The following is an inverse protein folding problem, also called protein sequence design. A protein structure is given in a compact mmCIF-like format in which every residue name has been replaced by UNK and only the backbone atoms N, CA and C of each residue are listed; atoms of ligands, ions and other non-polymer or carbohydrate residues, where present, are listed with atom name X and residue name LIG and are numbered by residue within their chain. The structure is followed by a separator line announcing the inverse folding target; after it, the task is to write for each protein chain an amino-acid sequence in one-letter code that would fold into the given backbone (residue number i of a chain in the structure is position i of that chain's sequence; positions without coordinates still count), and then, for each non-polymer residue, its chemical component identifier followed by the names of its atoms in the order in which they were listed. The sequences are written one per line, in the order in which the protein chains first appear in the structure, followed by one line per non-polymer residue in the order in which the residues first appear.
data_IF_486868728039
#
_entry.id   IF_486868728039
#
_cell.length_a   1.000
_cell.length_b   1.000
_cell.length_c   1.000
_cell.angle_alpha   90.00
_cell.angle_beta   90.00
_cell.angle_gamma   90.00
#
_symmetry.space_group_name_H-M   'P 1'
#
loop_
_entity.id
_entity.type
_entity.pdbx_description
1 polymer ?
#
# COMPACT_ATOMS: atom_id res chain seq x y z
N UNK A 1 -5.60 25.58 20.41
CA UNK A 1 -5.60 25.61 18.97
C UNK A 1 -6.69 26.23 18.70
N UNK A 2 -6.80 27.62 17.66
CA UNK A 2 -7.84 27.69 17.38
C UNK A 2 -8.67 27.25 16.90
N UNK A 3 -10.43 26.38 16.44
CA UNK A 3 -11.08 25.73 15.61
C UNK A 3 -10.90 26.48 15.04
N UNK A 4 -10.66 26.09 13.53
CA UNK A 4 -11.06 26.92 12.35
C UNK A 4 -12.54 26.75 12.32
N UNK A 5 -12.98 28.30 12.63
CA UNK A 5 -14.33 28.54 12.35
C UNK A 5 -14.61 28.27 10.49
N UNK A 6 -15.65 26.44 10.35
CA UNK A 6 -16.08 26.88 9.53
C UNK A 6 -16.94 27.40 9.14
N UNK A 7 -17.02 28.17 8.19
CA UNK A 7 -18.38 29.01 7.79
C UNK A 7 -19.19 27.87 7.19
N UNK A 8 -20.39 28.30 8.23
CA UNK A 8 -21.60 27.13 7.37
C UNK A 8 -22.21 27.74 6.67
N UNK A 9 -21.90 27.75 5.30
CA UNK A 9 -22.32 27.49 3.85
C UNK A 9 -23.63 26.69 3.72
N UNK A 10 -24.73 27.33 3.39
CA UNK A 10 -25.72 26.96 2.72
C UNK A 10 -25.60 26.30 1.65
N UNK A 11 -26.06 24.68 1.46
CA UNK A 11 -25.99 23.92 0.71
C UNK A 11 -26.52 23.95 -0.60
N UNK A 12 -25.78 24.58 -1.17
CA UNK A 12 -26.65 24.99 -3.03
C UNK A 12 -26.00 23.95 -3.97
N UNK A 13 -26.92 23.74 -4.69
CA UNK A 13 -26.03 23.14 -6.26
C UNK A 13 -27.33 24.33 -7.40
N UNK A 14 -26.41 25.15 -8.25
CA UNK A 14 -26.59 25.68 -9.46
C UNK A 14 -27.43 24.47 -10.47
N UNK A 15 -28.02 25.09 -11.03
CA UNK A 15 -28.48 23.49 -11.91
C UNK A 15 -28.26 24.09 -13.02
N UNK A 16 -26.71 23.88 -13.57
CA UNK A 16 -26.29 24.37 -15.08
C UNK A 16 -25.75 23.00 -15.86
N UNK A 17 -26.55 22.54 -16.78
CA UNK A 17 -26.50 21.36 -17.44
C UNK A 17 -25.29 21.43 -18.25
N UNK A 18 -24.94 22.70 -19.10
CA UNK A 18 -23.54 23.27 -19.59
C UNK A 18 -22.41 22.98 -19.01
N UNK A 19 -22.38 22.83 -17.86
CA UNK A 19 -21.27 22.59 -16.82
C UNK A 19 -20.84 21.32 -16.39
N UNK A 20 -22.10 20.97 -15.89
CA UNK A 20 -21.99 19.56 -15.46
C UNK A 20 -22.22 17.95 -16.15
N UNK A 21 -22.48 18.47 -17.24
CA UNK A 21 -23.06 17.47 -18.64
C UNK A 21 -21.51 17.27 -20.03
N UNK A 22 -21.56 16.32 -20.47
CA UNK A 22 -20.50 16.21 -21.10
C UNK A 22 -21.45 15.74 -22.91
N UNK A 23 -22.12 16.23 -23.15
CA UNK A 23 -23.03 15.54 -24.10
C UNK A 23 -22.75 16.28 -25.54
N UNK A 24 -22.07 17.43 -25.35
CA UNK A 24 -22.17 18.22 -26.90
C UNK A 24 -20.40 18.69 -26.84
N UNK A 25 -19.68 18.33 -27.64
CA UNK A 25 -18.35 19.14 -28.40
C UNK A 25 -18.90 20.81 -27.86
N UNK A 26 -19.07 21.57 -28.48
CA UNK A 26 -19.08 22.74 -28.00
C UNK A 26 -19.09 23.03 -26.39
N UNK A 27 -19.78 22.42 -25.65
CA UNK A 27 -19.66 22.47 -23.83
C UNK A 27 -18.55 21.69 -23.65
N UNK A 28 -18.24 20.84 -24.17
CA UNK A 28 -16.90 20.46 -23.51
C UNK A 28 -15.52 21.62 -23.70
N UNK A 29 -16.04 22.05 -25.08
CA UNK A 29 -14.83 22.97 -25.39
C UNK A 29 -14.93 24.05 -24.58
N UNK A 30 -15.91 24.74 -24.52
CA UNK A 30 -15.97 26.12 -23.41
C UNK A 30 -15.87 25.16 -22.16
N UNK A 31 -15.96 24.53 -21.17
CA UNK A 31 -15.96 23.49 -20.21
C UNK A 31 -14.36 23.88 -19.84
N UNK A 32 -13.01 23.17 -21.19
CA UNK A 32 -11.95 23.30 -21.21
C UNK A 32 -11.46 24.95 -21.36
N UNK A 33 -11.96 25.25 -21.59
CA UNK A 33 -11.42 26.95 -21.86
C UNK A 33 -11.83 27.36 -20.24
N UNK A 34 -12.70 27.24 -19.61
CA UNK A 34 -13.12 27.25 -17.80
C UNK A 34 -11.44 27.01 -17.15
N UNK A 35 -11.73 25.56 -17.72
CA UNK A 35 -10.75 24.66 -16.68
C UNK A 35 -9.00 25.43 -16.64
N UNK A 36 -8.93 25.75 -18.18
CA UNK A 36 -7.72 26.32 -18.36
C UNK A 36 -7.49 28.00 -17.36
N UNK A 37 -8.56 28.75 -17.66
CA UNK A 37 -8.91 29.69 -16.91
C UNK A 37 -8.56 29.39 -15.64
N UNK A 38 -8.75 28.06 -14.81
CA UNK A 38 -8.80 28.00 -13.56
C UNK A 38 -7.22 27.37 -13.11
N UNK A 39 -6.96 26.59 -14.06
CA UNK A 39 -5.72 26.57 -13.73
C UNK A 39 -4.41 27.61 -13.68
N UNK A 40 -4.90 28.55 -14.84
CA UNK A 40 -4.45 30.05 -14.68
C UNK A 40 -4.32 30.98 -13.42
N UNK A 41 -5.21 30.95 -13.33
CA UNK A 41 -5.57 31.11 -11.66
C UNK A 41 -4.74 30.26 -10.51
N UNK A 42 -5.03 29.25 -10.15
CA UNK A 42 -4.61 28.45 -9.47
C UNK A 42 -2.34 28.69 -9.60
N UNK A 43 -2.27 28.98 -10.79
CA UNK A 43 -1.19 29.01 -11.14
C UNK A 43 -0.58 30.10 -10.26
N UNK A 44 -1.15 31.55 -10.59
CA UNK A 44 -1.19 32.99 -9.76
C UNK A 44 -1.24 32.67 -7.78
N UNK A 45 -2.20 31.91 -7.80
CA UNK A 45 -2.49 31.59 -6.46
C UNK A 45 -1.39 30.88 -5.55
N UNK A 46 -0.81 29.87 -6.54
CA UNK A 46 0.40 29.06 -5.76
C UNK A 46 1.49 29.53 -5.37
N UNK A 47 1.92 30.83 -6.54
CA UNK A 47 3.06 31.73 -6.39
C UNK A 47 3.21 32.94 -5.68
N UNK A 48 1.59 33.40 -5.40
CA UNK A 48 1.41 34.73 -4.80
C UNK A 48 0.92 34.64 -3.22
N UNK A 49 0.34 33.49 -2.88
CA UNK A 49 -0.22 33.43 -1.86
C UNK A 49 0.94 32.81 -0.69
N UNK A 50 0.81 33.81 0.34
CA UNK A 50 0.84 33.44 2.11
C UNK A 50 -0.46 33.51 2.09
N UNK A 51 -1.35 32.15 2.51
CA UNK A 51 -2.24 32.12 3.10
C UNK A 51 -2.93 32.87 4.28
N UNK A 52 -4.08 33.49 4.83
CA UNK A 52 -3.75 33.45 6.85
C UNK A 52 -2.83 32.74 7.54
N UNK A 53 -2.45 31.64 7.35
CA UNK A 53 -1.51 30.81 7.65
C UNK A 53 -0.36 30.51 8.07
N UNK A 54 0.11 31.64 6.81
CA UNK A 54 1.41 32.26 6.91
C UNK A 54 2.61 30.91 5.87
N UNK A 55 1.67 29.95 4.99
CA UNK A 55 2.15 29.06 4.22
C UNK A 55 2.85 29.74 3.29
N UNK A 56 4.10 29.39 2.50
CA UNK A 56 4.67 29.62 0.99
C UNK A 56 4.20 28.65 0.80
N UNK A 57 3.65 28.13 -0.27
CA UNK A 57 3.41 27.23 -1.93
C UNK A 57 4.55 26.94 -2.07
N UNK A 58 5.16 27.89 -3.15
CA UNK A 58 6.35 28.16 -3.51
C UNK A 58 7.49 29.14 -3.19
N UNK A 59 8.87 28.60 -2.70
CA UNK A 59 9.62 28.74 -1.95
C UNK A 59 11.19 29.09 -2.70
N UNK A 60 11.65 30.74 -2.67
CA UNK A 60 12.91 30.65 -3.31
C UNK A 60 13.97 31.58 -2.17
N UNK A 61 15.12 30.72 -2.40
CA UNK A 61 16.23 31.38 -1.70
C UNK A 61 17.63 31.78 -2.42
N UNK A 62 17.87 32.84 -2.44
CA UNK A 62 18.91 33.67 -3.41
C UNK A 62 20.09 33.41 -2.30
N UNK A 63 21.09 32.73 -2.48
CA UNK A 63 22.56 32.53 -1.81
C UNK A 63 23.37 33.70 -2.81
N UNK A 64 23.72 34.71 -1.98
CA UNK A 64 24.69 35.16 -2.86
C UNK A 64 26.35 35.09 -3.65
N UNK A 65 26.08 35.69 -4.64
CA UNK A 65 27.34 35.04 -5.46
C UNK A 65 27.39 33.71 -6.08
N UNK A 66 25.84 32.77 -5.69
CA UNK A 66 25.90 31.68 -6.10
C UNK A 66 25.84 31.59 -7.13
N UNK A 67 26.46 30.73 -8.44
CA UNK A 67 26.01 30.01 -9.72
C UNK A 67 25.46 29.32 -9.54
N UNK A 68 25.58 27.97 -8.93
CA UNK A 68 24.65 27.02 -8.67
C UNK A 68 23.65 27.02 -7.88
N UNK A 69 22.07 26.30 -8.13
CA UNK A 69 20.88 26.35 -8.01
C UNK A 69 20.42 24.60 -7.30
N UNK A 70 19.36 24.50 -6.90
CA UNK A 70 18.70 23.23 -6.93
C UNK A 70 17.03 23.73 -6.67
N UNK A 71 16.83 23.07 -7.57
CA UNK A 71 14.91 22.60 -7.58
C UNK A 71 14.47 22.09 -7.18
N UNK A 72 13.27 21.62 -5.99
CA UNK A 72 13.18 20.37 -5.77
C UNK A 72 11.66 20.59 -5.19
N UNK A 73 11.11 19.58 -5.47
CA UNK A 73 9.96 19.30 -5.33
C UNK A 73 9.33 17.84 -4.05
N UNK A 74 7.92 17.90 -3.29
CA UNK A 74 7.91 16.78 -2.23
C UNK A 74 8.86 16.23 -1.54
N UNK A 75 9.11 15.40 -0.92
CA UNK A 75 9.35 14.19 -0.05
C UNK A 75 10.93 14.69 0.47
N UNK A 76 11.82 15.20 -0.66
CA UNK A 76 13.14 15.80 -0.86
C UNK A 76 13.72 16.53 -0.39
N UNK A 77 12.89 17.32 0.11
CA UNK A 77 13.17 18.16 1.36
C UNK A 77 13.74 18.43 2.30
N UNK A 78 13.55 17.35 2.92
CA UNK A 78 14.04 16.91 4.51
C UNK A 78 15.60 16.48 4.57
N UNK A 79 15.48 15.68 3.58
CA UNK A 79 16.83 15.35 3.04
C UNK A 79 17.91 16.40 2.77
N UNK A 80 17.04 16.66 1.56
CA UNK A 80 18.24 17.90 1.11
C UNK A 80 18.44 19.12 2.01
N UNK A 81 17.66 19.90 3.08
CA UNK A 81 17.87 20.98 3.94
C UNK A 81 18.70 20.12 5.05
N UNK A 82 18.75 19.21 5.40
CA UNK A 82 19.64 18.50 6.32
C UNK A 82 20.95 18.47 5.54
N UNK A 83 21.32 17.98 4.70
CA UNK A 83 23.00 18.02 3.64
C UNK A 83 22.81 19.56 3.60
N UNK A 84 22.24 20.49 3.19
CA UNK A 84 22.51 21.90 3.43
C UNK A 84 23.17 22.47 5.35
N UNK A 85 22.55 22.22 5.69
CA UNK A 85 23.22 22.56 7.34
C UNK A 85 24.06 21.44 7.28
N UNK A 86 24.44 20.45 7.43
CA UNK A 86 25.19 19.41 7.55
C UNK A 86 26.66 20.01 7.05
N UNK A 87 26.64 20.17 6.02
CA UNK A 87 27.68 20.92 5.39
C UNK A 87 28.38 21.89 4.48
N UNK A 88 27.33 22.90 5.77
CA UNK A 88 27.55 24.90 5.74
C UNK A 88 27.53 24.78 3.94
N UNK A 89 26.49 24.37 3.42
CA UNK A 89 26.29 24.91 1.70
C UNK A 89 25.59 25.96 1.78
N UNK A 90 26.62 26.93 0.92
CA UNK A 90 25.80 28.23 0.72
C UNK A 90 25.12 27.94 -1.20
N UNK A 91 23.97 27.90 -1.15
CA UNK A 91 23.42 27.37 -2.77
C UNK A 91 21.62 28.62 -2.69
N UNK A 92 21.62 28.33 -3.79
CA UNK A 92 20.71 28.94 -4.43
C UNK A 92 19.92 27.83 -4.55
N UNK A 93 18.12 28.10 -3.84
CA UNK A 93 17.04 27.06 -4.18
C UNK A 93 15.16 27.53 -4.06
N UNK A 94 14.73 26.21 -4.89
CA UNK A 94 13.51 26.74 -5.57
C UNK A 94 12.79 25.63 -4.95
N UNK A 95 11.53 25.65 -4.25
CA UNK A 95 11.28 24.83 -3.61
C UNK A 95 9.61 25.04 -4.23
N UNK A 96 9.46 24.04 -5.18
CA UNK A 96 8.13 23.86 -5.78
C UNK A 96 7.09 22.90 -5.13
N UNK A 97 5.48 23.57 -4.31
CA UNK A 97 4.96 23.27 -3.45
C UNK A 97 3.96 22.65 -4.60
N UNK A 98 3.52 22.96 -5.55
CA UNK A 98 2.30 22.63 -6.62
C UNK A 98 3.03 22.26 -7.72
N UNK A 99 3.22 21.25 -8.28
CA UNK A 99 3.77 20.47 -9.22
C UNK A 99 2.71 20.86 -11.02
N UNK A 100 1.93 21.04 -10.59
CA UNK A 100 0.84 21.31 -11.60
C UNK A 100 -0.74 22.15 -11.20
N UNK A 101 -0.36 22.90 -11.50
CA UNK A 101 0.37 24.08 -12.32
C UNK A 101 1.88 24.44 -12.23
N UNK A 102 2.87 24.30 -12.78
CA UNK A 102 3.93 24.94 -12.17
C UNK A 102 4.42 26.95 -12.25
N UNK A 103 5.20 26.90 -11.05
CA UNK A 103 5.45 28.56 -11.18
C UNK A 103 6.69 28.55 -12.15
N UNK A 104 6.13 28.94 -13.32
CA UNK A 104 6.92 29.29 -14.51
C UNK A 104 7.70 30.35 -14.68
N UNK A 105 7.13 31.32 -14.13
CA UNK A 105 7.97 32.73 -13.92
C UNK A 105 8.96 32.86 -12.87
N UNK A 106 8.30 32.34 -11.81
CA UNK A 106 9.20 32.17 -10.78
C UNK A 106 10.71 30.94 -11.04
N UNK A 107 10.14 29.85 -11.66
CA UNK A 107 10.81 29.16 -12.39
C UNK A 107 12.16 30.00 -13.29
N UNK A 108 11.26 30.96 -14.23
CA UNK A 108 11.87 32.14 -15.26
C UNK A 108 13.38 32.84 -14.29
N UNK A 109 12.58 33.41 -13.46
CA UNK A 109 13.52 34.43 -12.41
C UNK A 109 15.08 33.66 -11.39
N UNK A 110 14.34 32.43 -11.43
CA UNK A 110 15.71 31.29 -10.07
C UNK A 110 16.66 31.26 -11.57
N UNK A 111 16.31 30.66 -13.01
CA UNK A 111 17.18 29.95 -14.30
C UNK A 111 18.17 31.46 -14.36
N UNK A 112 17.61 33.10 -14.77
CA UNK A 112 18.53 34.09 -14.90
C UNK A 112 19.81 33.71 -13.81
N UNK A 113 19.46 33.66 -12.35
CA UNK A 113 20.17 34.03 -11.36
C UNK A 113 21.75 32.69 -11.42
N UNK A 114 21.31 31.24 -11.96
CA UNK A 114 22.31 30.31 -11.83
C UNK A 114 22.51 29.73 -13.25
N UNK A 115 23.93 29.34 -13.29
CA UNK A 115 24.92 28.86 -14.76
C UNK A 115 24.72 27.26 -14.78
N UNK A 116 24.28 26.47 -13.12
CA UNK A 116 24.09 25.36 -13.20
C UNK A 116 22.90 25.28 -12.00
N UNK A 117 21.87 24.05 -12.64
CA UNK A 117 21.00 24.11 -11.93
C UNK A 117 20.71 22.24 -11.17
N UNK A 118 20.67 21.90 -10.46
CA UNK A 118 20.43 19.91 -10.09
C UNK A 118 18.54 20.41 -9.37
N UNK A 119 17.77 19.18 -10.52
CA UNK A 119 16.43 19.07 -10.35
C UNK A 119 16.45 17.98 -9.12
N UNK A 120 15.88 17.94 -8.17
CA UNK A 120 15.36 17.00 -7.37
C UNK A 120 14.21 16.83 -7.12
N UNK A 121 13.70 15.61 -7.74
CA UNK A 121 12.60 15.21 -8.12
C UNK A 121 12.17 13.79 -7.97
N UNK A 122 11.49 12.69 -7.35
CA UNK A 122 11.23 11.00 -7.35
C UNK A 122 10.38 10.90 -8.11
N UNK A 123 10.34 9.92 -8.71
CA UNK A 123 9.90 9.12 -9.86
C UNK A 123 9.97 9.83 -11.22
N UNK A 124 8.87 10.29 -11.93
CA UNK A 124 8.92 10.41 -13.24
C UNK A 124 9.45 11.86 -13.08
N UNK A 125 10.07 12.48 -14.33
CA UNK A 125 10.64 13.76 -14.63
C UNK A 125 9.97 15.15 -15.08
N UNK A 126 8.60 15.29 -14.42
CA UNK A 126 7.96 16.33 -14.52
C UNK A 126 8.46 17.57 -14.40
N UNK A 127 9.16 18.19 -13.41
CA UNK A 127 9.89 19.47 -13.08
C UNK A 127 11.03 19.48 -13.91
N UNK A 128 11.72 18.29 -14.30
CA UNK A 128 12.97 18.54 -15.34
C UNK A 128 12.73 18.70 -16.88
N UNK A 129 12.05 18.44 -17.25
CA UNK A 129 11.53 18.48 -18.84
C UNK A 129 10.96 19.86 -18.72
N UNK A 130 10.15 20.29 -17.88
CA UNK A 130 9.75 22.12 -17.45
C UNK A 130 10.45 22.71 -17.74
N UNK A 131 12.08 22.79 -16.54
CA UNK A 131 13.00 23.40 -16.62
C UNK A 131 13.61 23.14 -17.75
N UNK A 132 13.63 22.58 -18.44
CA UNK A 132 14.56 22.25 -19.46
C UNK A 132 13.73 23.04 -20.62
N UNK A 133 12.12 23.53 -20.95
CA UNK A 133 11.57 23.68 -21.71
C UNK A 133 11.48 25.12 -21.52
N UNK A 134 11.50 26.26 -20.24
CA UNK A 134 11.63 26.84 -19.93
C UNK A 134 13.40 27.73 -19.97
N UNK A 135 13.87 26.89 -19.64
CA UNK A 135 15.61 27.51 -20.18
C UNK A 135 15.79 27.53 -21.38
N UNK A 136 15.21 26.72 -22.39
CA UNK A 136 15.01 26.74 -23.69
C UNK A 136 14.12 27.98 -24.25
N UNK A 137 13.10 28.66 -24.05
CA UNK A 137 12.69 29.38 -24.03
C UNK A 137 13.00 30.63 -23.32
N UNK A 138 13.57 30.62 -22.46
CA UNK A 138 14.31 31.47 -21.98
C UNK A 138 15.58 32.52 -22.74
N UNK A 139 15.98 31.02 -23.92
CA UNK A 139 17.24 31.44 -24.70
C UNK A 139 18.84 31.34 -23.66
N UNK A 140 18.43 30.47 -22.80
CA UNK A 140 19.17 31.11 -21.17
C UNK A 140 20.06 29.37 -21.21
N UNK A 141 21.61 29.88 -21.46
CA UNK A 141 22.42 28.58 -20.77
C UNK A 141 22.32 28.39 -19.82
N UNK A 142 22.06 27.25 -19.21
CA UNK A 142 21.82 26.59 -18.05
C UNK A 142 22.52 25.04 -18.27
N UNK A 143 23.25 24.68 -17.01
CA UNK A 143 23.61 23.26 -17.27
C UNK A 143 22.72 22.28 -16.15
N UNK A 144 21.61 21.65 -16.38
CA UNK A 144 20.83 21.20 -16.04
C UNK A 144 20.90 19.78 -15.48
N UNK A 145 21.05 19.06 -14.12
CA UNK A 145 21.45 18.16 -13.57
C UNK A 145 20.17 17.40 -13.30
N UNK A 146 19.54 16.03 -13.61
CA UNK A 146 18.62 15.19 -12.91
C UNK A 146 18.64 13.94 -13.20
N UNK A 147 17.87 13.22 -13.97
CA UNK A 147 17.44 12.14 -14.11
C UNK A 147 18.06 12.17 -15.85
N UNK A 148 18.05 13.13 -16.78
CA UNK A 148 18.21 12.90 -18.37
C UNK A 148 20.28 12.90 -18.40
N UNK A 149 20.45 13.32 -17.30
CA UNK A 149 21.96 13.71 -17.50
C UNK A 149 22.55 11.93 -16.43
N UNK A 150 21.74 11.66 -15.69
CA UNK A 150 21.95 10.27 -15.16
C UNK A 150 22.23 10.93 -13.79
N UNK A 151 23.13 11.87 -13.35
CA UNK A 151 22.65 12.55 -12.01
C UNK A 151 21.88 11.91 -10.67
N UNK A 152 21.05 11.63 -11.40
CA UNK A 152 19.92 10.86 -9.95
C UNK A 152 18.89 9.64 -11.09
N UNK A 153 18.87 8.98 -10.27
CA UNK A 153 17.87 7.59 -11.00
C UNK A 153 16.55 7.75 -10.71
N UNK A 154 15.41 7.23 -11.69
CA UNK A 154 14.36 7.29 -11.91
C UNK A 154 13.98 6.37 -11.41
N UNK A 155 14.27 5.60 -11.09
CA UNK A 155 14.25 4.30 -10.13
C UNK A 155 14.66 4.50 -8.64
N UNK A 156 13.45 4.43 -7.37
CA UNK A 156 13.83 4.34 -5.87
C UNK A 156 13.53 5.29 -5.07
N UNK A 157 13.48 6.04 -3.95
CA UNK A 157 13.66 7.33 -2.95
C UNK A 157 14.49 7.37 -3.06
N UNK A 158 14.90 8.93 -2.88
CA UNK A 158 16.15 9.80 -2.77
C UNK A 158 16.44 10.06 -1.39
N UNK A 159 17.25 9.21 -1.12
CA UNK A 159 18.20 9.17 0.40
C UNK A 159 18.42 10.26 0.51
N UNK A 160 19.03 10.35 2.08
CA UNK A 160 20.27 11.47 2.11
C UNK A 160 21.53 11.37 1.19
N UNK A 161 22.15 10.24 1.37
CA UNK A 161 22.95 9.42 0.70
C UNK A 161 23.50 9.92 -1.17
N UNK A 162 22.06 9.78 -1.72
CA UNK A 162 21.61 9.51 -3.12
C UNK A 162 21.63 11.38 -3.43
N UNK A 163 21.08 11.90 -2.45
CA UNK A 163 21.42 13.53 -2.78
C UNK A 163 22.50 13.87 -2.20
N UNK A 164 23.01 14.14 -1.37
CA UNK A 164 24.39 13.78 -1.08
C UNK A 164 25.19 14.14 -2.50
N UNK A 165 25.17 12.81 -3.01
CA UNK A 165 25.98 12.47 -4.39
C UNK A 165 25.90 13.28 -4.98
N UNK A 166 24.70 13.78 -5.57
CA UNK A 166 23.71 14.49 -6.41
C UNK A 166 24.82 15.77 -6.24
N UNK A 167 24.63 16.57 -5.03
CA UNK A 167 25.02 17.86 -4.82
C UNK A 167 27.26 17.81 -5.01
N UNK A 168 27.55 16.35 -4.31
CA UNK A 168 28.74 16.52 -4.79
C UNK A 168 29.09 16.61 -6.60
N UNK A 169 28.18 16.59 -7.52
CA UNK A 169 28.36 16.45 -8.63
C UNK A 169 28.06 17.86 -9.12
N UNK A 170 26.77 18.56 -8.48
CA UNK A 170 26.52 20.03 -8.59
C UNK A 170 27.62 20.74 -8.30
N UNK A 171 28.08 20.75 -6.60
CA UNK A 171 29.83 21.42 -6.60
C UNK A 171 30.92 21.12 -7.02
N UNK A 172 31.03 20.44 -7.84
CA UNK A 172 32.21 19.75 -8.32
C UNK A 172 33.07 19.66 -7.20
N UNK A 173 32.91 19.24 -5.76
CA UNK A 173 33.63 18.78 -4.50
C UNK A 173 33.22 17.90 -3.88
N UNK A 174 33.88 17.05 -3.75
CA UNK A 174 33.44 15.82 -2.45
C UNK A 174 33.06 16.72 -0.75
N UNK A 175 31.81 16.28 -0.21
CA UNK A 175 31.46 16.12 0.71
C UNK A 175 31.64 15.10 1.84
N UNK A 176 32.32 15.54 2.87
CA UNK A 176 32.70 14.31 3.50
C UNK A 176 32.30 13.74 4.05
N UNK A 177 32.23 12.26 4.30
CA UNK A 177 30.81 10.59 4.71
C UNK A 177 30.67 10.62 5.93
N UNK A 178 31.36 11.50 7.06
CA UNK A 178 31.41 12.01 8.41
C UNK A 178 31.26 10.51 9.49
N UNK A 179 30.99 9.19 7.99
CA UNK A 179 30.49 7.90 8.55
C UNK A 179 31.58 6.94 8.24
N UNK A 180 32.07 6.33 9.63
CA UNK A 180 33.38 4.73 9.67
C UNK A 180 32.54 3.88 8.63
N UNK A 181 33.49 3.71 7.66
CA UNK A 181 33.08 2.56 6.20
C UNK A 181 32.47 1.06 7.12
N UNK A 182 33.68 0.67 8.33
CA UNK A 182 33.51 -0.28 9.29
C UNK A 182 32.23 -0.54 9.88
N UNK A 183 32.43 0.67 10.53
CA UNK A 183 30.23 0.57 10.75
C UNK A 183 29.53 0.42 10.24
N UNK A 184 29.90 1.08 8.93
CA UNK A 184 28.52 0.89 7.80
C UNK A 184 28.57 -0.71 7.58
N UNK A 185 29.76 -1.52 7.49
CA UNK A 185 29.87 -2.85 7.05
C UNK A 185 29.01 -3.62 7.90
N UNK A 186 29.44 -3.30 9.40
CA UNK A 186 28.93 -4.15 10.57
C UNK A 186 27.13 -4.20 10.57
N UNK A 187 27.00 -2.63 10.46
CA UNK A 187 25.58 -2.18 10.73
C UNK A 187 24.79 -3.30 9.26
N UNK A 188 25.56 -3.22 8.08
CA UNK A 188 24.60 -4.33 7.03
C UNK A 188 24.73 -5.89 7.32
N UNK A 189 25.74 -5.97 8.47
CA UNK A 189 25.77 -7.55 8.21
C UNK A 189 25.07 -8.21 9.73
N UNK A 190 24.29 -7.11 10.31
CA UNK A 190 23.26 -6.73 11.50
C UNK A 190 22.10 -7.16 10.50
N UNK A 191 21.83 -6.55 9.45
CA UNK A 191 20.45 -6.04 8.66
C UNK A 191 19.51 -7.16 8.59
N UNK A 192 18.93 -6.64 9.63
CA UNK A 192 17.08 -7.86 9.08
C UNK A 192 16.66 -7.86 7.86
N UNK A 193 16.08 -8.87 7.18
CA UNK A 193 15.08 -8.73 5.94
C UNK A 193 13.93 -7.97 6.86
N UNK A 194 13.23 -6.84 6.68
CA UNK A 194 11.56 -7.43 7.33
C UNK A 194 10.58 -7.24 6.18
N UNK A 195 10.38 -8.61 5.94
CA UNK A 195 9.53 -9.11 5.10
C UNK A 195 7.94 -8.42 5.19
N UNK A 196 7.69 -7.95 4.32
CA UNK A 196 5.94 -7.62 4.35
C UNK A 196 5.51 -8.75 5.12
N UNK A 197 4.54 -9.00 5.81
CA UNK A 197 3.76 -10.14 6.61
C UNK A 197 2.60 -9.38 7.58
N UNK A 198 1.54 -10.23 7.45
CA UNK A 198 0.46 -10.25 8.22
C UNK A 198 0.63 -9.94 9.59
N UNK A 199 0.03 -8.85 10.02
CA UNK A 199 -0.27 -8.70 11.78
C UNK A 199 -0.30 -10.10 12.19
N UNK A 200 0.30 -9.94 13.66
CA UNK A 200 -0.24 -10.81 14.63
C UNK A 200 -1.62 -11.38 14.98
N UNK A 201 -2.09 -12.31 14.29
CA UNK A 201 -3.95 -12.34 14.82
C UNK A 201 -4.36 -12.36 13.60
N UNK A 202 -4.30 -11.87 12.66
CA UNK A 202 -4.69 -11.47 10.92
C UNK A 202 -5.65 -12.42 10.89
N UNK A 203 -6.86 -12.20 10.39
CA UNK A 203 -7.88 -13.35 9.83
C UNK A 203 -7.25 -13.91 8.52
N UNK A 204 -6.28 -12.83 7.18
CA UNK A 204 -6.39 -13.05 6.10
C UNK A 204 -5.33 -14.51 6.48
N UNK A 205 -4.15 -14.76 7.15
CA UNK A 205 -3.22 -15.34 7.66
C UNK A 205 -3.57 -17.38 7.09
N UNK A 206 -5.20 -17.00 8.12
CA UNK A 206 -5.64 -18.51 8.11
C UNK A 206 -6.61 -18.79 6.93
N UNK A 207 -7.26 -17.13 6.47
CA UNK A 207 -7.49 -17.70 4.77
C UNK A 207 -6.44 -18.44 3.62
N UNK A 208 -4.99 -17.69 3.92
CA UNK A 208 -4.03 -18.34 2.93
C UNK A 208 -3.71 -19.75 3.59
N UNK A 209 -3.47 -19.87 4.86
CA UNK A 209 -3.48 -21.35 5.59
C UNK A 209 -4.05 -22.42 4.49
N UNK A 210 -5.44 -22.29 4.97
CA UNK A 210 -6.45 -23.21 4.65
C UNK A 210 -6.55 -23.03 3.43
N UNK A 211 -6.37 -22.22 2.25
CA UNK A 211 -6.16 -22.22 0.93
C UNK A 211 -5.02 -23.16 -0.05
N UNK A 212 -3.81 -22.77 0.65
CA UNK A 212 -2.92 -23.89 0.72
C UNK A 212 -2.88 -24.64 1.21
N UNK A 213 -3.73 -25.70 2.46
CA UNK A 213 -3.95 -27.13 2.50
C UNK A 213 -5.01 -27.59 1.58
N UNK A 214 -6.24 -26.73 0.85
CA UNK A 214 -7.07 -27.24 0.05
C UNK A 214 -6.46 -27.43 -0.93
N UNK A 215 -6.05 -26.37 -1.59
CA UNK A 215 -5.01 -27.15 -3.11
C UNK A 215 -4.48 -28.39 -2.94
N UNK A 216 -3.29 -28.30 -1.64
CA UNK A 216 -2.77 -30.02 -1.36
C UNK A 216 -3.71 -30.66 -1.36
N UNK A 217 -4.55 -30.90 -0.57
CA UNK A 217 -5.42 -31.64 -0.19
C UNK A 217 -6.00 -31.61 -1.57
N UNK A 218 -6.66 -31.53 -2.52
CA UNK A 218 -7.00 -31.70 -3.58
C UNK A 218 -5.32 -32.08 -4.92
N UNK A 219 -4.50 -32.24 -4.04
CA UNK A 219 -3.51 -32.76 -5.58
C UNK A 219 -2.65 -32.20 -5.96
N UNK A 220 -2.69 -30.66 -6.03
CA UNK A 220 -2.63 -29.33 -6.81
C UNK A 220 -1.51 -29.20 -5.95
N UNK A 221 -0.41 -29.03 -6.50
CA UNK A 221 0.40 -28.17 -6.24
C UNK A 221 0.02 -26.38 -6.53
N UNK A 222 1.24 -25.65 -5.04
CA UNK A 222 1.00 -24.35 -5.23
C UNK A 222 1.08 -23.30 -6.63
N UNK A 223 1.98 -23.85 -7.25
CA UNK A 223 2.86 -23.53 -8.32
C UNK A 223 1.81 -23.71 -9.93
N UNK A 224 0.56 -24.21 -9.35
CA UNK A 224 -0.04 -25.15 -10.75
C UNK A 224 -1.27 -24.22 -10.85
N UNK A 225 -1.61 -23.80 -9.56
CA UNK A 225 -2.86 -22.64 -9.45
C UNK A 225 -2.52 -21.22 -9.54
N UNK A 226 -3.55 -20.62 -10.57
CA UNK A 226 -3.35 -19.29 -10.49
C UNK A 226 -4.33 -18.39 -9.55
N UNK A 227 -3.46 -17.67 -8.71
CA UNK A 227 -4.26 -17.02 -7.57
C UNK A 227 -3.92 -15.39 -7.71
N UNK A 228 -4.69 -14.87 -8.25
CA UNK A 228 -5.13 -13.17 -8.92
C UNK A 228 -5.46 -12.64 -7.46
N UNK A 229 -4.71 -11.78 -7.35
CA UNK A 229 -5.15 -10.88 -5.89
C UNK A 229 -5.15 -9.12 -6.30
N UNK A 230 -5.78 -8.21 -5.41
CA UNK A 230 -5.99 -7.17 -5.54
C UNK A 230 -4.77 -6.22 -4.23
N UNK A 231 -4.57 -5.26 -4.49
CA UNK A 231 -3.94 -3.87 -3.44
C UNK A 231 -4.82 -3.92 -2.07
N UNK A 232 -4.29 -4.15 -1.16
CA UNK A 232 -4.54 -4.28 0.24
C UNK A 232 -4.05 -5.40 1.34
N UNK A 233 -4.76 -5.55 2.42
CA UNK A 233 -4.00 -7.08 2.99
C UNK A 233 -3.89 -8.04 2.23
N UNK A 234 -4.59 -8.53 1.08
CA UNK A 234 -4.66 -9.49 0.55
C UNK A 234 -3.75 -9.89 -0.12
N UNK A 235 -2.69 -8.74 -0.82
CA UNK A 235 -1.56 -9.11 -1.61
C UNK A 235 -0.76 -9.70 -0.69
N UNK A 236 -0.44 -9.66 0.42
CA UNK A 236 0.49 -10.13 1.72
C UNK A 236 0.77 -11.60 1.68
N UNK A 237 -0.43 -12.40 0.95
CA UNK A 237 -0.57 -13.91 0.66
C UNK A 237 0.77 -14.33 -0.14
N UNK A 238 1.18 -13.39 -0.99
CA UNK A 238 2.11 -13.57 -1.74
C UNK A 238 3.21 -13.71 -0.78
N UNK A 239 3.54 -13.39 -0.22
CA UNK A 239 5.11 -14.20 1.04
C UNK A 239 5.25 -14.82 1.49
N UNK A 240 6.58 -15.71 1.99
CA UNK A 240 6.29 -16.74 2.74
C UNK A 240 5.67 -16.52 3.79
N UNK A 241 4.97 -17.44 4.49
CA UNK A 241 5.04 -19.07 3.74
C UNK A 241 3.95 -19.54 2.83
N UNK A 242 3.63 -18.52 2.59
CA UNK A 242 2.16 -18.63 1.79
C UNK A 242 2.36 -18.75 0.59
N UNK A 243 2.86 -17.95 -0.03
CA UNK A 243 3.87 -17.87 -1.93
C UNK A 243 2.56 -18.30 -2.84
N UNK A 244 1.08 -17.59 -2.29
CA UNK A 244 -0.03 -18.07 -3.03
C UNK A 244 -0.47 -17.14 -4.04
N UNK A 245 -0.62 -15.52 -3.48
CA UNK A 245 -1.22 -14.45 -4.34
C UNK A 245 0.31 -14.36 -5.28
N UNK A 246 0.01 -14.59 -7.08
CA UNK A 246 0.55 -14.63 -8.02
C UNK A 246 0.84 -13.51 -8.71
N UNK A 247 -0.05 -12.27 -8.80
CA UNK A 247 -0.40 -11.66 -9.53
C UNK A 247 -1.43 -10.33 -8.91
N UNK A 248 -0.54 -9.11 -9.03
CA UNK A 248 -1.40 -7.78 -8.33
C UNK A 248 -1.15 -6.64 -9.25
N UNK A 249 -2.16 -5.89 -9.81
CA UNK A 249 -2.13 -4.78 -10.62
C UNK A 249 -2.93 -3.34 -10.33
N UNK A 250 -4.28 -3.55 -9.63
CA UNK A 250 -5.19 -2.27 -9.27
C UNK A 250 -6.21 -2.81 -8.33
N UNK A 251 -6.50 -1.53 -7.58
CA UNK A 251 -7.85 -2.42 -7.01
C UNK A 251 -9.19 -2.63 -7.49
N UNK A 252 -9.58 -4.04 -7.93
CA UNK A 252 -10.68 -4.43 -8.40
C UNK A 252 -9.91 -5.36 -9.74
N UNK A 253 -9.01 -5.73 -10.18
CA UNK A 253 -7.67 -6.46 -11.05
C UNK A 253 -8.33 -7.61 -10.90
N UNK A 254 -8.54 -8.35 -9.79
CA UNK A 254 -8.19 -9.80 -9.51
C UNK A 254 -9.28 -10.43 -10.14
N UNK A 255 -10.73 -10.59 -10.05
CA UNK A 255 -11.68 -10.92 -10.56
C UNK A 255 -12.09 -11.01 -12.35
N UNK A 256 -11.59 -10.13 -12.84
CA UNK A 256 -11.46 -9.18 -14.09
C UNK A 256 -10.01 -10.45 -14.90
N UNK A 257 -9.07 -10.61 -13.97
CA UNK A 257 -7.71 -11.54 -14.31
C UNK A 257 -7.80 -12.74 -14.20
N UNK A 258 -8.66 -12.74 -13.31
CA UNK A 258 -9.24 -14.35 -12.85
C UNK A 258 -9.89 -15.23 -14.36
N UNK A 259 -10.60 -14.53 -14.85
CA UNK A 259 -11.73 -14.28 -15.59
C UNK A 259 -10.96 -14.78 -17.44
N UNK A 260 -9.58 -13.48 -17.80
CA UNK A 260 -9.15 -13.53 -18.75
C UNK A 260 -8.16 -14.88 -18.84
N UNK A 261 -7.59 -15.35 -17.69
CA UNK A 261 -6.74 -16.51 -17.64
C UNK A 261 -7.62 -17.96 -18.17
N UNK A 262 -8.90 -17.87 -17.79
CA UNK A 262 -9.69 -18.97 -18.03
C UNK A 262 -9.86 -18.77 -19.72
N UNK A 263 -10.15 -17.61 -20.17
CA UNK A 263 -10.64 -17.73 -21.89
C UNK A 263 -9.06 -17.52 -22.25
N UNK A 264 -8.17 -17.35 -21.81
CA UNK A 264 -6.94 -17.86 -22.76
C UNK A 264 -6.76 -19.34 -22.15
N UNK A 265 -7.93 -20.09 -21.96
CA UNK A 265 -7.32 -21.53 -22.07
C UNK A 265 -7.17 -21.88 -20.69
N UNK A 266 -6.74 -21.49 -19.81
CA UNK A 266 -6.31 -22.74 -18.98
C UNK A 266 -7.05 -23.52 -17.82
N UNK A 267 -7.33 -24.53 -17.93
CA UNK A 267 -7.71 -25.83 -17.54
C UNK A 267 -7.66 -25.58 -16.17
N UNK A 268 -6.92 -25.90 -15.70
CA UNK A 268 -6.24 -25.72 -14.17
C UNK A 268 -7.80 -25.10 -13.48
N UNK A 269 -8.26 -24.88 -12.31
CA UNK A 269 -8.70 -24.03 -11.31
C UNK A 269 -7.93 -22.78 -11.08
N UNK A 270 -8.79 -21.54 -11.14
CA UNK A 270 -8.22 -20.54 -11.01
C UNK A 270 -8.99 -19.44 -9.66
N UNK A 271 -8.53 -19.09 -9.31
CA UNK A 271 -9.06 -18.37 -7.52
C UNK A 271 -8.33 -16.97 -7.57
N UNK A 272 -9.64 -15.93 -7.84
CA UNK A 272 -9.27 -14.62 -7.49
C UNK A 272 -9.57 -14.13 -5.62
N UNK A 273 -8.56 -13.69 -5.17
CA UNK A 273 -9.16 -13.30 -3.85
C UNK A 273 -8.86 -11.78 -3.63
N UNK A 274 -10.04 -11.42 -2.90
CA UNK A 274 -10.08 -9.67 -3.36
C UNK A 274 -10.23 -9.50 -1.38
N UNK A 275 -10.30 -8.04 -1.42
CA UNK A 275 -11.06 -7.74 0.37
C UNK A 275 -11.92 -6.95 0.27
N UNK A 276 -12.79 -7.02 1.20
CA UNK A 276 -14.26 -7.09 1.16
C UNK A 276 -14.35 -5.16 0.96
N UNK A 277 -13.60 -3.92 1.14
CA UNK A 277 -13.22 -2.60 0.25
C UNK A 277 -13.10 -2.52 -1.12
N UNK A 278 -12.04 -3.60 -1.73
CA UNK A 278 -12.28 -3.74 -2.82
C UNK A 278 -13.24 -4.32 -3.80
N UNK A 279 -13.78 -5.06 -2.93
CA UNK A 279 -14.80 -6.07 -3.72
C UNK A 279 -16.17 -4.73 -3.88
N UNK A 280 -16.30 -3.93 -2.61
CA UNK A 280 -17.35 -3.04 -3.00
C UNK A 280 -17.16 -2.09 -4.09
N UNK A 281 -15.95 -1.45 -4.07
CA UNK A 281 -15.10 -0.36 -5.07
C UNK A 281 -15.23 -1.07 -6.77
N UNK A 282 -14.68 -2.22 -6.56
CA UNK A 282 -14.74 -2.84 -8.08
C UNK A 282 -14.77 -4.05 -8.24
N UNK A 283 -14.79 -4.88 -7.43
CA UNK A 283 -15.02 -5.94 -7.23
C UNK A 283 -16.35 -6.83 -7.74
N UNK A 284 -17.93 -5.60 -8.01
CA UNK A 284 -19.21 -5.97 -7.80
C UNK A 284 -19.16 -6.27 -9.39
N UNK A 285 -18.83 -5.63 -10.72
CA UNK A 285 -18.64 -5.46 -12.02
C UNK A 285 -18.19 -6.64 -12.56
N UNK A 286 -17.12 -6.84 -12.35
CA UNK A 286 -16.36 -8.10 -12.80
C UNK A 286 -17.04 -9.40 -11.87
N UNK A 287 -17.56 -9.96 -11.44
CA UNK A 287 -18.32 -10.44 -10.55
C UNK A 287 -19.12 -11.48 -11.31
N UNK A 288 -19.96 -9.84 -11.87
CA UNK A 288 -21.69 -9.94 -12.71
C UNK A 288 -21.06 -10.60 -14.17
N UNK A 289 -20.26 -9.92 -14.33
CA UNK A 289 -19.61 -11.01 -15.38
C UNK A 289 -19.34 -11.87 -15.65
N UNK A 290 -18.64 -12.55 -14.51
CA UNK A 290 -18.37 -13.81 -14.54
C UNK A 290 -19.09 -14.82 -14.51
N UNK A 291 -20.12 -14.38 -13.97
CA UNK A 291 -21.59 -15.38 -13.95
C UNK A 291 -22.68 -14.96 -14.97
N UNK A 292 -22.20 -13.76 -15.83
CA UNK A 292 -23.00 -14.15 -17.06
C UNK A 292 -22.21 -14.79 -18.03
N UNK A 293 -20.67 -14.62 -18.05
CA UNK A 293 -19.83 -15.57 -19.03
C UNK A 293 -20.03 -17.19 -18.39
N UNK A 294 -20.37 -17.67 -17.22
CA UNK A 294 -19.97 -18.99 -16.54
C UNK A 294 -18.86 -19.12 -16.68
N UNK A 295 -18.22 -18.23 -16.48
CA UNK A 295 -16.72 -18.48 -16.33
C UNK A 295 -16.29 -19.44 -15.10
N UNK A 296 -15.85 -20.64 -14.86
CA UNK A 296 -15.55 -21.42 -13.56
C UNK A 296 -14.68 -20.72 -12.90
N UNK A 297 -14.53 -20.79 -11.59
CA UNK A 297 -13.51 -19.43 -10.98
C UNK A 297 -14.50 -19.29 -9.39
N UNK A 298 -13.08 -19.29 -8.78
CA UNK A 298 -13.35 -19.68 -6.95
C UNK A 298 -13.06 -18.20 -6.96
N UNK A 299 -13.98 -17.21 -6.19
CA UNK A 299 -13.50 -15.70 -5.24
C UNK A 299 -13.82 -16.09 -4.14
N UNK A 300 -12.63 -15.62 -3.52
CA UNK A 300 -12.54 -15.96 -1.94
C UNK A 300 -12.08 -14.09 -1.31
N UNK A 301 -13.42 -13.75 -0.97
CA UNK A 301 -13.28 -12.56 -0.22
C UNK A 301 -13.26 -12.22 0.89
N UNK A 302 -12.43 -11.74 1.45
CA UNK A 302 -11.61 -11.40 2.70
C UNK A 302 -12.16 -10.03 3.66
N UNK A 303 -13.22 -10.72 4.12
CA UNK A 303 -14.13 -9.61 4.56
C UNK A 303 -13.53 -9.26 6.25
N UNK A 304 -12.64 -8.08 6.35
CA UNK A 304 -12.73 -8.41 7.47
C UNK A 304 -12.74 -6.88 8.56
N UNK A 305 -14.08 -6.04 7.36
CA UNK A 305 -14.93 -5.01 7.73
C UNK A 305 -14.12 -3.71 8.17
N UNK A 306 -13.14 -3.52 7.11
CA UNK A 306 -12.36 -2.41 7.46
C UNK A 306 -11.36 -2.17 6.14
N UNK A 307 -10.95 -0.98 5.43
CA UNK A 307 -9.92 -0.47 4.37
C UNK A 307 -8.41 -0.78 5.22
N UNK A 308 -8.06 -1.55 5.73
CA UNK A 308 -7.57 -1.65 6.93
C UNK A 308 -5.78 -1.40 6.13
N UNK A 309 -5.46 -1.83 5.39
CA UNK A 309 -3.93 -1.75 5.09
C UNK A 309 -3.88 0.16 4.58
N UNK A 310 -4.45 0.74 4.54
CA UNK A 310 -4.01 2.20 3.76
C UNK A 310 -4.86 3.38 4.79
N UNK A 311 -4.91 2.78 6.25
CA UNK A 311 -5.07 3.56 7.60
C UNK A 311 -6.76 3.40 8.41
N UNK A 312 -7.52 1.96 8.15
CA UNK A 312 -8.34 1.82 8.64
C UNK A 312 -9.60 2.06 8.63
N UNK A 313 -9.72 3.22 7.41
CA UNK A 313 -11.15 3.69 7.21
C UNK A 313 -12.32 2.42 7.05
N UNK A 314 -13.47 3.56 7.14
CA UNK A 314 -14.48 3.00 6.88
C UNK A 314 -14.72 2.28 5.70
N UNK A 315 -15.71 1.05 5.32
CA UNK A 315 -15.79 0.65 4.18
C UNK A 315 -17.59 0.51 4.46
N UNK A 316 -18.53 0.09 3.45
CA UNK A 316 -19.64 -0.30 3.38
C UNK A 316 -19.58 -1.40 4.30
N UNK A 317 -18.79 -2.73 4.27
CA UNK A 317 -18.85 -3.45 4.97
C UNK A 317 -18.77 -3.30 7.13
N UNK A 318 -18.10 -2.04 7.21
CA UNK A 318 -18.01 -2.04 8.42
C UNK A 318 -18.99 -2.08 9.66
N UNK A 319 -18.57 -2.44 10.44
CA UNK A 319 -20.19 -2.73 11.37
C UNK A 319 -19.86 -1.39 12.39
N UNK A 320 -20.38 -0.64 12.88
CA UNK A 320 -21.00 0.61 13.88
C UNK A 320 -20.82 -0.06 14.95
N UNK A 321 -19.59 -0.69 15.80
CA UNK A 321 -19.83 -0.85 17.09
C UNK A 321 -19.76 0.17 18.21
N UNK A 322 -19.71 1.62 17.93
CA UNK A 322 -19.75 2.37 18.59
C UNK A 322 -20.34 3.35 18.36
N UNK A 323 -21.30 3.60 17.99
CA UNK A 323 -22.94 4.05 17.58
C UNK A 323 -22.53 5.85 17.02
N UNK A 324 -21.59 5.80 16.96
CA UNK A 324 -20.68 7.23 15.79
C UNK A 324 -20.83 7.73 14.62
N UNK A 325 -21.86 7.48 13.82
CA UNK A 325 -22.34 7.06 12.56
C UNK A 325 -23.70 6.45 12.52
N UNK A 326 -24.23 6.64 11.58
CA UNK A 326 -26.05 6.25 11.34
C UNK A 326 -25.64 5.59 10.03
N UNK A 327 -24.60 4.75 10.25
CA UNK A 327 -24.50 3.57 8.81
C UNK A 327 -24.94 2.36 9.05
N UNK A 328 -25.60 1.94 8.00
CA UNK A 328 -25.66 0.45 8.08
C UNK A 328 -24.52 -0.41 6.98
N UNK A 329 -24.13 -1.65 7.75
CA UNK A 329 -23.34 -2.40 7.07
C UNK A 329 -24.39 -3.32 6.00
N UNK A 330 -23.59 -3.37 4.57
CA UNK A 330 -23.84 -3.93 3.62
C UNK A 330 -23.54 -5.23 3.51
N UNK A 331 -24.44 -6.53 3.74
CA UNK A 331 -23.96 -7.76 3.32
C UNK A 331 -23.48 -8.30 1.75
N UNK A 332 -22.02 -8.44 1.84
CA UNK A 332 -21.64 -8.98 1.16
C UNK A 332 -22.44 -10.64 0.09
N UNK A 333 -22.50 -11.16 1.42
CA UNK A 333 -23.17 -12.87 0.84
C UNK A 333 -24.75 -12.06 -0.29
N UNK A 334 -25.14 -11.57 0.41
CA UNK A 334 -26.82 -10.52 -0.23
C UNK A 334 -26.05 -10.15 -1.32
N UNK A 335 -25.48 -9.38 -1.69
CA UNK A 335 -24.76 -8.85 -2.77
C UNK A 335 -24.63 -10.01 -3.72
N UNK A 336 -23.57 -10.94 -3.69
CA UNK A 336 -23.35 -12.21 -4.37
C UNK A 336 -24.47 -12.47 -4.79
N UNK A 337 -25.37 -12.83 -3.86
CA UNK A 337 -26.88 -13.63 -4.07
C UNK A 337 -27.38 -12.70 -5.48
N UNK A 338 -27.74 -11.36 -5.22
CA UNK A 338 -27.97 -10.68 -5.97
C UNK A 338 -27.47 -10.66 -6.92
N UNK A 339 -26.04 -10.62 -7.68
CA UNK A 339 -25.30 -10.97 -8.68
C UNK A 339 -25.67 -12.23 -9.46
N UNK A 340 -26.40 -13.14 -8.87
CA UNK A 340 -26.58 -14.66 -9.37
C UNK A 340 -25.68 -15.83 -9.04
N UNK A 341 -24.58 -15.84 -8.26
CA UNK A 341 -23.92 -16.66 -7.47
C UNK A 341 -24.67 -17.57 -6.31
N UNK A 342 -24.68 -19.02 -7.19
CA UNK A 342 -25.32 -19.72 -6.50
C UNK A 342 -24.74 -20.39 -5.43
N UNK A 343 -23.10 -21.16 -5.61
CA UNK A 343 -22.60 -21.38 -4.35
C UNK A 343 -21.96 -20.25 -3.84
N UNK A 344 -22.23 -20.27 -2.74
CA UNK A 344 -21.86 -19.14 -1.48
C UNK A 344 -21.58 -19.99 -0.49
N UNK A 345 -20.12 -20.22 0.41
CA UNK A 345 -19.54 -20.10 1.67
C UNK A 345 -18.82 -19.59 2.52
N UNK A 346 -19.74 -19.02 3.21
CA UNK A 346 -18.64 -17.91 4.57
C UNK A 346 -18.17 -18.96 5.35
N UNK A 347 -16.94 -18.69 5.84
CA UNK A 347 -16.18 -19.39 6.95
C UNK A 347 -15.74 -18.44 7.56
N UNK A 348 -15.44 -18.85 8.60
CA UNK A 348 -14.18 -17.84 9.99
C UNK A 348 -12.78 -18.30 9.80
N UNK A 349 -12.01 -17.84 9.24
CA UNK A 349 -10.46 -18.34 9.24
C UNK A 349 -10.06 -18.73 10.39
N UNK A 350 -10.26 -18.65 11.21
CA UNK A 350 -9.86 -18.85 12.59
C UNK A 350 -10.05 -20.76 12.93
N UNK A 351 -11.05 -21.45 12.07
CA UNK A 351 -12.03 -22.40 12.12
C UNK A 351 -11.22 -23.03 10.70
N UNK A 352 -10.19 -23.59 10.72
CA UNK A 352 -8.83 -24.11 9.58
C UNK A 352 -9.74 -25.46 8.82
N UNK A 353 -10.30 -26.15 9.75
CA UNK A 353 -10.28 -27.65 9.28
C UNK A 353 -11.86 -27.04 8.24
N UNK A 354 -13.30 -26.38 9.03
CA UNK A 354 -13.91 -25.99 8.34
C UNK A 354 -13.55 -24.85 7.15
N UNK A 355 -12.91 -24.57 7.06
CA UNK A 355 -12.64 -22.88 6.23
C UNK A 355 -11.54 -23.84 4.54
N UNK A 356 -11.00 -25.16 5.38
CA UNK A 356 -10.29 -25.97 4.42
C UNK A 356 -11.06 -26.66 3.69
N UNK A 357 -12.31 -27.22 4.08
CA UNK A 357 -13.26 -28.60 3.90
C UNK A 357 -14.15 -27.32 2.16
N UNK A 358 -14.50 -25.76 3.16
CA UNK A 358 -15.14 -25.20 2.06
C UNK A 358 -14.18 -24.27 1.07
N UNK A 359 -13.36 -24.06 1.24
CA UNK A 359 -12.61 -24.30 0.32
C UNK A 359 -12.07 -24.81 -0.85
N UNK A 360 -12.20 -26.11 -0.54
CA UNK A 360 -11.99 -27.35 -1.72
C UNK A 360 -12.80 -27.59 -2.18
N UNK A 361 -14.33 -27.49 -1.32
CA UNK A 361 -15.88 -27.53 -2.12
C UNK A 361 -15.63 -26.31 -3.27
N UNK A 362 -15.71 -25.06 -2.82
CA UNK A 362 -15.69 -24.32 -3.69
C UNK A 362 -14.13 -23.80 -4.95
N UNK A 363 -13.42 -24.46 -4.95
CA UNK A 363 -12.36 -25.18 -6.01
C UNK A 363 -12.81 -26.20 -6.88
N UNK A 364 -13.82 -26.97 -6.50
CA UNK A 364 -14.08 -27.87 -7.28
C UNK A 364 -15.57 -27.28 -8.02
N UNK A 365 -16.18 -26.73 -7.60
CA UNK A 365 -17.68 -26.40 -8.02
C UNK A 365 -17.62 -25.55 -9.54
N UNK A 366 -18.36 -26.41 -10.54
CA UNK A 366 -18.37 -26.26 -11.95
C UNK A 366 -18.84 -24.88 -12.22
N UNK A 367 -18.07 -24.02 -12.28
CA UNK A 367 -18.91 -22.67 -12.09
C UNK A 367 -18.27 -21.58 -11.35
N UNK A 368 -19.01 -20.39 -11.34
CA UNK A 368 -18.74 -19.40 -9.98
C UNK A 368 -18.53 -19.18 -8.85
N UNK A 369 -17.97 -19.84 -7.80
CA UNK A 369 -18.37 -19.86 -6.45
C UNK A 369 -17.52 -18.40 -5.77
N UNK A 370 -17.89 -18.07 -4.45
CA UNK A 370 -17.76 -17.44 -3.98
C UNK A 370 -17.40 -18.22 -2.34
N UNK A 371 -16.45 -17.70 -1.73
CA UNK A 371 -15.90 -17.77 -0.29
C UNK A 371 -15.96 -16.75 0.24
N UNK A 372 -16.69 -16.34 1.19
CA UNK A 372 -16.94 -15.20 1.80
C UNK A 372 -16.12 -15.30 3.41
N UNK A 373 -14.92 -15.06 3.05
CA UNK A 373 -13.89 -15.38 4.90
C UNK A 373 -13.61 -14.48 5.75
N UNK A 374 -14.66 -14.24 6.88
CA UNK A 374 -15.14 -13.33 7.38
C UNK A 374 -14.96 -13.49 9.00
N UNK A 375 -14.05 -12.57 9.49
CA UNK A 375 -13.85 -12.08 10.36
C UNK A 375 -12.90 -10.46 10.12
N UNK A 376 -13.27 -10.15 11.52
CA UNK A 376 -13.03 -8.89 11.86
C UNK A 376 -11.26 -8.93 12.18
N UNK A 377 -10.54 -7.27 11.57
CA UNK A 377 -9.11 -6.89 11.38
C UNK A 377 -8.93 -7.01 13.17
N UNK A 378 -7.54 -7.69 13.22
CA UNK A 378 -7.61 -8.01 14.73
C UNK A 378 -6.64 -6.81 15.41
N UNK A 379 -5.99 -5.92 14.48
CA UNK A 379 -6.28 -4.95 15.22
C UNK A 379 -6.97 -3.64 15.49
N UNK A 380 -8.09 -3.81 14.97
CA UNK A 380 -9.74 -3.36 15.07
C UNK A 380 -9.96 -3.55 16.32
N UNK A 381 -10.34 -5.07 16.14
CA UNK A 381 -10.52 -5.72 17.54
C UNK A 381 -9.72 -5.21 18.84
N UNK A 382 -8.39 -5.44 18.96
CA UNK A 382 -7.95 -5.34 19.56
C UNK A 382 -7.94 -4.03 20.07
N UNK A 383 -8.07 -2.85 19.28
CA UNK A 383 -8.78 -1.38 19.87
C UNK A 383 -9.72 -1.43 20.82
N UNK A 384 -10.43 -2.23 20.42
CA UNK A 384 -11.69 -2.42 21.01
C UNK A 384 -11.68 -3.05 22.40
N UNK A 385 -10.27 -3.82 22.66
CA UNK A 385 -10.19 -4.47 24.07
C UNK A 385 -10.37 -5.78 24.39
N UNK A 386 -11.36 -6.50 22.65
CA UNK A 386 -11.54 -7.84 23.06
C UNK A 386 -10.10 -8.97 22.70
N UNK A 387 -10.14 -9.45 23.71
CA UNK A 387 -9.32 -10.55 24.35
C UNK A 387 -9.80 -11.67 24.08
N UNK A 388 -8.99 -12.52 23.94
CA UNK A 388 -8.98 -14.23 23.14
C UNK A 388 -8.10 -14.46 24.09
N UNK A 389 -8.10 -16.14 24.41
CA UNK A 389 -7.71 -16.97 25.35
C UNK A 389 -5.99 -16.79 24.61
N UNK A 390 -4.75 -16.45 25.34
CA UNK A 390 -3.80 -16.54 24.73
C UNK A 390 -3.00 -18.28 24.46
N UNK A 391 -2.74 -18.18 23.59
CA UNK A 391 -1.67 -19.83 23.10
C UNK A 391 -0.06 -19.96 23.93
N UNK A 392 0.10 -20.67 24.94
CA UNK A 392 1.31 -21.35 24.88
C UNK A 392 1.97 -22.57 24.58
N UNK A 393 3.49 -22.53 24.12
CA UNK A 393 3.94 -23.89 23.95
C UNK A 393 4.45 -24.61 25.71
N UNK A 394 4.27 -25.42 25.58
CA UNK A 394 4.34 -26.82 26.27
C UNK A 394 6.11 -27.59 26.34
N UNK A 395 7.03 -26.39 26.48
CA UNK A 395 8.48 -26.96 26.46
C UNK A 395 8.52 -28.15 26.31
N UNK A 396 8.18 -29.29 27.14
CA UNK A 396 8.11 -30.38 27.06
C UNK A 396 7.75 -31.82 26.17
N UNK A 397 6.53 -31.12 25.55
CA UNK A 397 5.79 -31.98 24.76
C UNK A 397 6.56 -30.70 23.28
N UNK A 398 7.23 -29.75 23.42
CA UNK A 398 7.74 -29.37 21.51
C UNK A 398 8.78 -29.68 21.43
N UNK A 399 8.88 -30.39 20.20
CA UNK A 399 10.13 -30.76 20.04
C UNK A 399 10.93 -30.01 19.09
N UNK A 400 10.65 -28.60 19.13
CA UNK A 400 11.47 -27.58 18.00
C UNK A 400 11.03 -28.06 16.54
N UNK A 401 10.12 -28.60 15.82
CA UNK A 401 9.96 -28.59 14.71
C UNK A 401 9.62 -27.59 13.44
N UNK A 402 9.45 -26.66 14.52
CA UNK A 402 8.87 -24.95 13.40
C UNK A 402 7.98 -25.44 12.51
N UNK A 403 7.33 -26.27 12.52
CA UNK A 403 5.97 -26.00 11.65
C UNK A 403 5.04 -24.97 11.84
N UNK A 404 4.75 -24.99 13.07
CA UNK A 404 4.13 -23.73 13.32
C UNK A 404 4.51 -22.45 12.61
N UNK A 405 5.48 -22.30 12.77
CA UNK A 405 6.42 -21.06 12.23
C UNK A 405 6.07 -20.98 10.86
N UNK A 406 6.86 -22.04 9.81
CA UNK A 406 7.22 -22.54 8.53
C UNK A 406 5.77 -22.49 7.98
N UNK A 407 4.43 -22.72 8.97
CA UNK A 407 3.16 -22.88 7.92
C UNK A 407 2.45 -21.32 8.01
N UNK A 408 2.68 -20.63 9.05
CA UNK A 408 1.95 -19.07 9.27
C UNK A 408 2.97 -17.90 9.47
N UNK A 409 4.22 -18.09 10.46
CA UNK A 409 5.20 -17.01 10.03
C UNK A 409 4.53 -15.73 10.91
N UNK A 410 4.26 -16.26 12.46
CA UNK A 410 3.51 -15.11 13.13
C UNK A 410 4.68 -14.53 14.22
N UNK A 411 4.64 -13.82 14.13
CA UNK A 411 5.31 -12.08 14.45
C UNK A 411 5.53 -12.96 16.67
N UNK A 412 4.68 -13.23 16.75
CA UNK A 412 4.54 -13.61 18.37
C UNK A 412 5.28 -14.83 18.27
N UNK A 413 5.66 -15.94 17.25
CA UNK A 413 6.30 -16.93 17.44
C UNK A 413 8.02 -16.94 17.29
N UNK A 414 8.53 -17.21 18.58
CA UNK A 414 9.84 -17.46 18.36
C UNK A 414 10.78 -18.57 18.73
N UNK A 415 11.45 -19.07 17.39
CA UNK A 415 12.64 -20.10 17.64
C UNK A 415 13.85 -19.92 18.95
N UNK A 416 13.76 -20.63 19.65
CA UNK A 416 15.09 -21.22 20.49
C UNK A 416 15.83 -22.48 20.22
N UNK A 417 17.02 -22.33 19.11
CA UNK A 417 17.66 -23.37 18.72
C UNK A 417 18.31 -24.30 19.78
N UNK A 418 18.63 -24.99 19.96
CA UNK A 418 19.33 -26.48 20.81
C UNK A 418 20.71 -25.79 20.42
N UNK A 419 21.06 -25.06 22.19
CA UNK A 419 22.15 -25.16 22.53
C UNK A 419 22.80 -26.46 23.45
N UNK A 420 24.20 -26.39 23.38
CA UNK A 420 25.02 -27.49 24.29
C UNK A 420 24.10 -28.25 25.15
N UNK A 421 23.02 -27.54 26.15
CA UNK A 421 22.32 -28.14 27.53
C UNK A 421 20.82 -27.67 26.91
N UNK A 422 20.49 -27.23 25.91
CA UNK A 422 19.12 -27.35 26.37
C UNK A 422 18.45 -27.71 25.29
N UNK A 423 17.13 -28.10 25.02
CA UNK A 423 16.48 -28.70 23.99
C UNK A 423 16.13 -27.53 23.25
N UNK A 424 15.84 -27.70 21.56
CA UNK A 424 14.89 -26.62 21.15
C UNK A 424 13.95 -26.47 20.63
N UNK A 425 12.94 -25.12 21.00
CA UNK A 425 11.76 -25.08 21.16
C UNK A 425 11.02 -23.52 20.71
N UNK A 426 9.51 -23.89 20.49
CA UNK A 426 9.22 -22.26 20.17
C UNK A 426 8.40 -21.79 21.45
N UNK A 427 8.55 -20.64 21.38
CA UNK A 427 7.90 -20.04 22.62
C UNK A 427 6.82 -18.47 21.33
N UNK A 428 5.85 -18.76 22.34
CA UNK A 428 4.62 -17.55 22.26
C UNK A 428 4.78 -16.80 23.07
N UNK A 429 5.16 -15.47 22.38
CA UNK A 429 5.45 -14.23 23.50
C UNK A 429 4.23 -13.65 23.73
N UNK A 430 4.43 -12.84 24.61
CA UNK A 430 2.90 -12.14 24.98
C UNK A 430 2.39 -10.95 23.86
N UNK A 431 2.66 -10.86 23.08
CA UNK A 431 2.00 -10.20 21.68
C UNK A 431 0.99 -11.15 21.33
N UNK A 432 1.08 -12.65 21.76
CA UNK A 432 -0.01 -13.34 21.13
C UNK A 432 -1.55 -12.83 21.26
N UNK A 433 -2.53 -12.64 19.78
CA UNK A 433 -3.60 -12.05 19.76
C UNK A 433 -4.60 -13.62 20.43
N UNK A 434 -4.57 -14.65 20.05
CA UNK A 434 -5.20 -15.70 20.50
C UNK A 434 -6.16 -16.45 19.11
N UNK A 435 -6.01 -16.48 18.00
CA UNK A 435 -5.94 -16.63 17.54
C UNK A 435 -6.65 -18.22 16.92
N UNK A 436 -5.73 -19.30 17.55
CA UNK A 436 -5.88 -20.30 17.60
C UNK A 436 -4.94 -21.44 16.41
N UNK A 437 -4.55 -20.25 15.08
CA UNK A 437 -4.28 -21.30 14.18
C UNK A 437 -3.09 -21.98 14.91
N UNK A 438 -2.15 -21.64 15.44
CA UNK A 438 -0.25 -21.91 15.38
C UNK A 438 -1.29 -23.66 16.36
N UNK A 439 -2.22 -23.75 17.17
CA UNK A 439 -2.81 -25.11 17.82
C UNK A 439 -2.98 -26.04 17.11
N UNK A 440 -3.66 -25.89 15.42
CA UNK A 440 -3.86 -26.57 14.56
C UNK A 440 -2.89 -27.26 14.09
N UNK A 441 -1.71 -26.19 13.47
CA UNK A 441 -0.60 -26.43 13.25
C UNK A 441 0.28 -27.61 13.90
N UNK A 442 -0.10 -27.39 14.95
CA UNK A 442 0.70 -28.54 15.54
C UNK A 442 0.75 -30.13 15.93
N UNK A 443 1.84 -30.65 15.33
CA UNK A 443 1.61 -32.00 15.24
C UNK A 443 1.78 -33.42 16.42
N UNK A 444 2.26 -32.21 17.75
CA UNK A 444 2.53 -32.82 18.98
C UNK A 444 1.68 -32.24 19.95
N UNK A 445 0.90 -31.42 19.65
CA UNK A 445 -0.29 -31.24 19.86
C UNK A 445 0.17 -29.86 21.47
N UNK A 446 1.42 -29.63 21.27
CA UNK A 446 2.35 -28.88 22.14
C UNK A 446 1.66 -27.27 22.54
N UNK A 447 1.08 -26.83 21.71
CA UNK A 447 0.52 -25.88 22.04
C UNK A 447 -0.90 -25.73 22.00
N UNK A 448 -1.59 -24.88 23.47
CA UNK A 448 -2.51 -24.78 23.50
C UNK A 448 -3.13 -23.34 24.34
N UNK A 449 -4.26 -23.36 25.11
CA UNK A 449 -4.65 -22.28 25.95
C UNK A 449 -4.16 -22.66 27.16
N UNK A 450 -3.64 -21.97 28.47
CA UNK A 450 -3.36 -21.99 29.32
C UNK A 450 -4.96 -21.69 30.11
N UNK A 451 -4.99 -23.10 31.07
CA UNK A 451 -6.09 -22.80 31.99
C UNK A 451 -5.66 -22.08 32.96
N UNK A 452 -5.59 -20.13 33.06
CA UNK A 452 -6.06 -19.74 34.04
C UNK A 452 -6.22 -20.49 35.13
N UNK A 453 -5.88 -21.08 36.30
CA UNK A 453 -6.17 -21.86 37.55
C UNK A 453 -7.20 -21.11 38.38
N UNK A 454 -8.31 -20.42 37.93
CA UNK A 454 -9.23 -19.70 38.66
C UNK A 454 -10.62 -20.19 38.26
#
# INVERSE_FOLDING_TARGET
GKKLKLEKREAHFERNIAKYTKAGAAWCMAQHQDALGRLAKASKISDSYITESGIKVNETHFEDGSKQGVIYAGAVEGNFKEALKKYNLKLSWLKIGMVHPLPEERIKEFLKKVDKVLILEELDPLVEVEVIRIAYLLNKKVEILGKFDKTLSLIGNYSFKKIKNALEVLLKTKLESGQDSKILERAKKLEVKRPTSFCIGCPHRGTYFALNKAIKNLKYKKEEIIITGDIGCTILGMNKPFESCWTEVAMGASIGLAQGFKWAGIKKPVIATIGDSTFFHAGIPPLINAVYQKVPLTVIILDNGWTAMTGFEENPGTINLNGVTNTKRVDIVEICQGCGIEDIQIIDPYQSEKAIDAIMKAIEYPGVSVVVSRRECALQTKRRKIKFPQRKVNIDKCNGCRICLSSLACPAMVFHPKDANSKAYMEITSACFGCGLCEFTCPVEAIGVMKDGK
#
